data_IF_989458354078
#
_entry.id   IF_989458354078
#
_cell.length_a   1.000
_cell.length_b   1.000
_cell.length_c   1.000
_cell.angle_alpha   90.00
_cell.angle_beta   90.00
_cell.angle_gamma   90.00
#
_symmetry.space_group_name_H-M   'P 1'
#
loop_
_entity.id
_entity.type
_entity.pdbx_description
1 polymer ?
#
# COMPACT_ATOMS: atom_id res chain seq x y z
N UNK A 1 5.81 14.76 -12.70
CA UNK A 1 5.85 13.78 -13.28
C UNK A 1 6.69 12.64 -12.62
N UNK A 2 6.00 11.88 -12.10
CA UNK A 2 6.71 10.03 -11.50
C UNK A 2 7.31 9.18 -13.16
N UNK A 3 8.41 9.02 -13.30
CA UNK A 3 8.98 8.06 -14.29
C UNK A 3 8.62 6.41 -13.98
N UNK A 4 8.84 5.93 -14.87
CA UNK A 4 8.97 4.36 -14.42
C UNK A 4 10.37 4.24 -13.67
N UNK A 5 11.23 4.85 -14.08
CA UNK A 5 12.20 4.64 -12.96
C UNK A 5 12.37 5.13 -11.64
N UNK A 6 11.28 6.25 -11.27
CA UNK A 6 10.88 6.52 -10.16
C UNK A 6 9.92 5.25 -9.13
N UNK A 7 8.74 4.30 -10.03
CA UNK A 7 8.16 3.34 -9.85
C UNK A 7 8.69 2.09 -9.68
N UNK A 8 10.04 1.98 -10.38
CA UNK A 8 10.79 0.58 -9.89
C UNK A 8 11.84 1.07 -8.76
N UNK A 9 12.29 2.35 -8.55
CA UNK A 9 12.97 2.47 -7.42
C UNK A 9 12.02 2.25 -6.17
N UNK A 10 10.51 2.83 -5.98
CA UNK A 10 9.33 3.10 -5.23
C UNK A 10 9.53 1.20 -5.01
N UNK A 11 9.28 0.45 -5.88
CA UNK A 11 9.25 -1.15 -5.26
C UNK A 11 10.35 -2.12 -4.63
N UNK A 12 11.73 -1.22 -4.97
CA UNK A 12 12.95 -1.77 -4.73
C UNK A 12 13.06 -0.89 -3.02
N UNK A 13 12.38 0.19 -2.81
CA UNK A 13 12.72 0.61 -1.67
C UNK A 13 11.53 0.17 -0.56
N UNK A 14 11.07 -0.03 -1.20
CA UNK A 14 9.68 -1.06 -0.32
C UNK A 14 10.06 -2.32 0.18
N UNK A 15 10.70 -3.16 -0.68
CA UNK A 15 11.75 -3.91 0.01
C UNK A 15 12.48 -3.84 1.08
N UNK A 16 13.34 -2.53 0.82
CA UNK A 16 14.17 -2.30 2.17
C UNK A 16 13.64 -1.69 3.48
N UNK A 17 12.20 -1.28 3.31
CA UNK A 17 11.26 -0.95 4.39
C UNK A 17 10.74 -1.81 4.86
N UNK A 18 10.40 -2.64 4.18
CA UNK A 18 9.54 -3.99 5.03
C UNK A 18 10.67 -4.98 5.50
N UNK A 19 11.86 -5.09 4.95
CA UNK A 19 13.05 -5.93 5.90
C UNK A 19 12.97 -4.74 7.15
N UNK A 20 13.15 -3.58 6.96
CA UNK A 20 13.67 -2.90 8.43
C UNK A 20 12.64 -2.85 9.44
N UNK A 21 11.08 -2.64 8.68
CA UNK A 21 9.97 -2.85 9.44
C UNK A 21 9.34 -3.91 10.22
N UNK A 22 10.00 -4.98 9.70
CA UNK A 22 9.76 -6.70 9.94
C UNK A 22 9.19 -6.77 11.31
N UNK A 23 9.72 -6.31 12.37
CA UNK A 23 9.96 -6.91 13.82
C UNK A 23 9.27 -5.93 13.97
N UNK A 24 8.46 -4.60 13.38
CA UNK A 24 7.67 -3.89 14.20
C UNK A 24 6.21 -4.14 13.46
N UNK A 25 6.29 -4.32 12.35
CA UNK A 25 4.87 -4.96 12.30
C UNK A 25 4.35 -6.20 12.09
N UNK A 26 5.07 -6.93 12.76
CA UNK A 26 4.82 -8.49 13.07
C UNK A 26 4.52 -8.46 15.13
N UNK A 27 5.04 -7.30 15.49
CA UNK A 27 5.00 -6.62 16.67
C UNK A 27 3.34 -6.58 16.94
N UNK A 28 2.84 -5.37 16.09
CA UNK A 28 2.10 -5.04 15.98
C UNK A 28 0.50 -6.05 15.28
N UNK A 29 0.82 -7.04 14.57
CA UNK A 29 0.44 -8.28 14.42
C UNK A 29 0.13 -9.09 15.39
N UNK A 30 0.66 -9.26 16.18
CA UNK A 30 0.88 -10.43 17.11
C UNK A 30 -0.08 -10.18 17.96
N UNK A 31 -0.26 -8.80 18.54
CA UNK A 31 -1.44 -8.26 19.58
C UNK A 31 -2.28 -8.52 19.18
N UNK A 32 -2.81 -8.49 18.18
CA UNK A 32 -4.38 -8.43 17.49
C UNK A 32 -4.77 -9.65 16.72
N UNK A 33 -3.30 -10.05 15.76
CA UNK A 33 -3.63 -11.24 14.94
C UNK A 33 -2.84 -12.58 15.24
N UNK A 34 -1.88 -12.91 13.26
CA UNK A 34 -1.38 -14.32 13.92
C UNK A 34 0.23 -13.49 13.71
N UNK A 35 0.20 -12.79 13.98
CA UNK A 35 1.81 -12.33 13.92
C UNK A 35 2.73 -12.88 13.13
N UNK A 36 2.22 -12.57 11.74
CA UNK A 36 3.22 -12.90 10.75
C UNK A 36 3.12 -11.73 9.58
N UNK A 37 2.39 -10.44 9.41
CA UNK A 37 2.47 -9.37 8.71
C UNK A 37 3.76 -9.07 8.32
N UNK A 38 4.59 -8.63 9.35
CA UNK A 38 6.20 -8.07 9.08
C UNK A 38 7.05 -8.97 8.13
N UNK A 39 6.89 -10.68 8.58
CA UNK A 39 7.43 -11.39 7.53
C UNK A 39 6.85 -11.98 5.91
N UNK A 40 5.48 -11.59 6.04
CA UNK A 40 4.70 -11.75 5.31
C UNK A 40 5.09 -10.80 3.56
N UNK A 41 5.49 -9.55 4.13
CA UNK A 41 5.31 -8.35 3.42
C UNK A 41 6.95 -8.48 3.60
N UNK A 42 7.86 -8.66 3.94
CA UNK A 42 9.49 -8.77 3.91
C UNK A 42 9.93 -9.36 2.52
N UNK A 43 8.88 -10.91 2.93
CA UNK A 43 8.74 -11.77 1.77
C UNK A 43 8.40 -11.68 0.67
N UNK A 44 7.49 -11.05 0.43
CA UNK A 44 6.74 -10.85 -0.74
C UNK A 44 7.57 -9.59 -1.23
N UNK A 45 7.87 -8.98 -0.76
CA UNK A 45 8.83 -7.31 -1.73
C UNK A 45 9.79 -7.94 -2.04
N UNK A 46 10.60 -9.12 -1.28
CA UNK A 46 12.00 -9.63 -0.98
C UNK A 46 11.53 -10.53 -2.77
N UNK A 47 10.56 -11.29 -3.19
CA UNK A 47 10.58 -11.59 -4.34
C UNK A 47 10.22 -10.91 -5.37
N UNK A 48 9.43 -9.81 -5.40
CA UNK A 48 9.35 -8.58 -5.98
C UNK A 48 11.03 -8.11 -6.57
N UNK A 49 11.16 -7.82 -5.82
CA UNK A 49 13.07 -7.22 -5.78
C UNK A 49 13.76 -8.45 -7.04
N UNK A 50 13.67 -9.41 -6.66
CA UNK A 50 14.07 -10.62 -7.62
C UNK A 50 13.41 -10.57 -9.26
N UNK A 51 12.04 -9.68 -9.37
CA UNK A 51 11.24 -9.59 -10.50
C UNK A 51 11.78 -9.16 -11.41
N UNK A 52 11.33 -7.95 -10.57
CA UNK A 52 11.94 -6.33 -11.04
C UNK A 52 12.89 -6.23 -12.50
N UNK A 53 14.20 -6.92 -12.37
CA UNK A 53 15.48 -6.26 -13.21
C UNK A 53 14.51 -7.25 -14.87
N UNK A 54 13.57 -7.98 -14.68
CA UNK A 54 12.97 -8.89 -15.90
C UNK A 54 12.10 -8.00 -16.66
N UNK A 55 11.88 -6.74 -16.37
CA UNK A 55 10.66 -5.99 -16.68
C UNK A 55 10.95 -4.49 -16.17
N UNK A 56 12.00 -4.52 -15.64
CA UNK A 56 12.26 -2.90 -15.73
C UNK A 56 13.00 -1.97 -17.06
N UNK A 57 12.39 -2.50 -17.61
CA UNK A 57 12.41 -2.04 -19.45
C UNK A 57 11.27 -1.81 -20.15
N UNK A 58 10.34 -2.30 -19.18
CA UNK A 58 9.14 -2.41 -19.98
C UNK A 58 7.77 -1.38 -19.29
N UNK A 59 6.96 -1.06 -20.14
CA UNK A 59 6.17 0.13 -18.94
C UNK A 59 5.67 -0.24 -17.23
N UNK A 60 4.96 0.89 -17.29
CA UNK A 60 4.74 1.21 -15.80
C UNK A 60 3.27 -0.22 -15.27
N UNK A 61 2.96 -0.84 -16.12
CA UNK A 61 1.55 -1.23 -16.49
C UNK A 61 2.25 -2.84 -16.03
N UNK A 62 3.80 -3.32 -17.14
CA UNK A 62 4.22 -4.45 -16.89
C UNK A 62 4.96 -4.86 -15.54
N UNK A 63 5.92 -3.92 -14.98
CA UNK A 63 6.27 -3.21 -13.80
C UNK A 63 5.40 -3.69 -12.43
N UNK A 64 4.10 -3.09 -12.81
CA UNK A 64 3.08 -3.14 -11.63
C UNK A 64 2.42 -4.56 -11.28
N UNK A 65 1.55 -4.90 -12.76
CA UNK A 65 1.40 -6.16 -13.07
C UNK A 65 2.01 -7.43 -12.64
N UNK A 66 3.77 -7.33 -12.82
CA UNK A 66 4.48 -8.39 -12.33
C UNK A 66 4.58 -8.35 -10.68
N UNK A 67 4.54 -7.03 -10.18
CA UNK A 67 4.52 -6.94 -9.18
C UNK A 67 3.50 -7.72 -7.70
N UNK A 68 2.43 -7.29 -8.77
CA UNK A 68 1.29 -7.74 -7.94
C UNK A 68 0.96 -9.51 -8.31
N UNK A 69 1.33 -9.90 -9.08
CA UNK A 69 1.43 -11.21 -9.59
C UNK A 69 2.22 -12.09 -8.53
N UNK A 70 3.30 -11.80 -8.65
CA UNK A 70 4.71 -11.89 -7.15
C UNK A 70 3.90 -11.62 -5.85
N UNK A 71 2.96 -10.71 -5.69
CA UNK A 71 2.72 -10.82 -4.26
C UNK A 71 1.66 -11.97 -4.35
N UNK A 72 0.77 -12.29 -4.89
CA UNK A 72 0.04 -13.36 -4.94
C UNK A 72 0.31 -14.59 -4.59
N UNK A 73 1.25 -15.03 -5.38
CA UNK A 73 2.20 -16.16 -5.13
C UNK A 73 3.14 -16.23 -3.97
N UNK A 74 3.47 -15.10 -3.48
CA UNK A 74 4.38 -15.57 -2.46
C UNK A 74 4.11 -14.58 -1.03
N UNK A 75 3.04 -14.17 -1.09
CA UNK A 75 2.00 -13.20 0.36
C UNK A 75 1.46 -14.28 1.16
N UNK A 76 1.54 -14.44 2.20
CA UNK A 76 0.57 -15.35 2.80
C UNK A 76 -0.40 -14.68 3.33
N UNK A 77 -1.38 -15.10 3.92
CA UNK A 77 -2.38 -14.60 5.07
C UNK A 77 -3.93 -13.51 3.82
N UNK A 78 -4.36 -12.61 4.42
CA UNK A 78 -5.00 -11.29 3.65
C UNK A 78 -3.93 -10.73 2.68
N UNK A 79 -2.96 -10.00 3.19
CA UNK A 79 -2.05 -9.15 3.04
C UNK A 79 -2.04 -9.19 1.14
N UNK A 80 -1.64 -11.06 1.02
CA UNK A 80 -1.35 -11.01 -0.16
C UNK A 80 -1.99 -11.02 -1.24
N UNK A 81 -3.32 -11.58 -1.12
CA UNK A 81 -4.57 -11.11 -2.18
C UNK A 81 -4.60 -9.96 -2.20
N UNK A 82 -4.56 -9.07 -0.98
CA UNK A 82 -4.73 -7.62 -1.25
C UNK A 82 -3.73 -6.65 -1.64
N UNK A 83 -2.99 -6.81 -1.06
CA UNK A 83 -1.52 -5.98 -1.89
C UNK A 83 -1.56 -6.55 -3.77
N UNK A 84 -1.71 -7.74 -3.94
CA UNK A 84 -1.33 -8.69 -4.81
C UNK A 84 -2.52 -8.09 -5.92
N UNK A 85 -3.91 -8.30 -6.17
CA UNK A 85 -4.94 -7.26 -6.29
C UNK A 85 -4.62 -5.69 -6.59
N UNK A 86 -4.01 -4.85 -5.97
CA UNK A 86 -3.90 -3.38 -5.24
C UNK A 86 -3.08 -3.11 -6.75
N UNK A 87 -1.83 -3.84 -6.83
CA UNK A 87 -1.12 -4.01 -7.74
C UNK A 87 -1.04 -4.36 -9.40
N UNK A 88 -2.31 -5.12 -9.12
CA UNK A 88 -2.80 -6.06 -10.63
C UNK A 88 -3.97 -4.98 -10.94
N UNK A 89 -4.50 -4.07 -10.36
CA UNK A 89 -5.87 -3.03 -10.70
C UNK A 89 -5.30 -2.13 -10.94
N UNK A 90 -3.98 -1.49 -10.18
CA UNK A 90 -3.18 -0.43 -10.17
C UNK A 90 -2.67 -0.44 -12.17
N UNK A 91 -2.17 -1.56 -12.47
CA UNK A 91 -1.66 -1.91 -13.60
C UNK A 91 -1.96 -1.93 -14.65
N UNK A 92 -3.45 -1.47 -14.61
CA UNK A 92 -4.56 -1.52 -15.80
C UNK A 92 -4.39 -0.28 -16.73
N UNK A 93 -4.74 0.69 -15.12
CA UNK A 93 -4.78 2.31 -15.78
C UNK A 93 -3.40 2.48 -16.39
N UNK A 94 -2.45 2.14 -16.27
CA UNK A 94 -0.59 2.33 -16.66
C UNK A 94 -0.57 2.02 -17.98
N UNK A 95 -1.02 1.28 -18.28
CA UNK A 95 -0.54 0.33 -19.05
C UNK A 95 0.27 1.19 -20.89
N UNK A 96 1.38 0.72 -21.41
CA UNK A 96 2.22 1.39 -22.07
C UNK A 96 2.47 2.64 -21.42
N UNK A 97 2.39 2.91 -19.89
CA UNK A 97 3.00 4.25 -19.87
C UNK A 97 3.75 4.30 -19.16
N UNK A 98 5.11 5.66 -19.51
CA UNK A 98 7.01 5.64 -19.12
C UNK A 98 6.76 6.37 -18.01
N UNK A 99 5.70 7.48 -18.03
CA UNK A 99 5.76 8.12 -17.03
C UNK A 99 4.09 8.93 -16.53
N UNK A 100 3.95 9.13 -15.04
CA UNK A 100 2.97 9.47 -14.56
C UNK A 100 2.19 11.12 -14.07
N UNK A 101 1.62 12.01 -14.79
CA UNK A 101 1.49 12.90 -14.03
C UNK A 101 0.51 12.55 -12.35
N UNK A 102 -0.01 13.75 -11.54
CA UNK A 102 -0.72 13.64 -10.62
C UNK A 102 -1.91 12.80 -10.97
N UNK A 103 -2.85 13.44 -11.96
CA UNK A 103 -3.92 12.93 -12.08
C UNK A 103 -3.64 11.08 -12.82
N UNK A 104 -2.83 10.58 -13.44
CA UNK A 104 -2.51 9.33 -13.49
C UNK A 104 -2.43 8.73 -12.44
N UNK A 105 -1.33 9.10 -11.05
CA UNK A 105 -0.62 8.50 -10.32
C UNK A 105 -2.44 8.86 -9.16
N UNK A 106 -3.35 9.74 -9.37
CA UNK A 106 -4.33 9.29 -8.24
C UNK A 106 -5.32 8.00 -9.19
N UNK A 107 -5.65 8.05 -10.25
CA UNK A 107 -5.80 6.79 -11.13
C UNK A 107 -5.91 5.65 -10.58
N UNK A 108 -4.03 5.57 -10.85
CA UNK A 108 -3.54 3.71 -10.37
C UNK A 108 -3.95 3.80 -9.32
N UNK A 109 -3.97 4.82 -8.15
CA UNK A 109 -3.82 4.08 -6.53
C UNK A 109 -5.31 3.84 -6.48
N UNK A 110 -6.30 5.05 -6.97
CA UNK A 110 -7.72 4.72 -6.60
C UNK A 110 -8.02 3.75 -7.54
N UNK A 111 -7.83 3.05 -8.49
CA UNK A 111 -7.96 1.82 -9.10
C UNK A 111 -7.53 0.56 -8.13
N UNK A 112 -6.28 0.50 -7.95
CA UNK A 112 -5.85 -0.82 -7.01
C UNK A 112 -6.38 0.03 -5.51
N UNK A 113 -7.34 0.79 -5.18
CA UNK A 113 -7.85 0.41 -3.76
C UNK A 113 -8.94 0.04 -3.56
N UNK A 114 -9.84 0.00 -5.20
CA UNK A 114 -11.06 -0.26 -5.60
C UNK A 114 -10.96 -2.01 -5.59
N UNK A 115 -9.70 -2.42 -6.12
CA UNK A 115 -9.55 -3.48 -6.02
C UNK A 115 -9.45 -4.30 -4.61
N UNK A 116 -9.03 -3.69 -3.96
CA UNK A 116 -8.82 -3.84 -2.66
C UNK A 116 -10.03 -4.27 -1.68
N UNK A 117 -11.09 -2.92 -1.79
CA UNK A 117 -12.29 -2.79 -1.36
C UNK A 117 -13.23 -4.09 -2.15
N UNK A 118 -12.92 -4.11 -3.30
CA UNK A 118 -13.98 -5.51 -3.96
C UNK A 118 -13.28 -6.74 -3.37
N UNK A 119 -12.42 -7.30 -3.29
CA UNK A 119 -11.97 -8.28 -2.68
C UNK A 119 -12.22 -8.63 -1.30
N UNK A 120 -12.11 -7.43 -0.46
CA UNK A 120 -11.99 -7.39 1.32
C UNK A 120 -13.06 -6.73 1.86
N UNK A 121 -14.14 -6.23 1.15
CA UNK A 121 -15.56 -5.70 1.49
C UNK A 121 -15.30 -4.99 2.76
N UNK A 122 -14.45 -3.93 3.33
CA UNK A 122 -13.96 -3.10 4.31
C UNK A 122 -14.81 -2.20 3.87
N UNK A 123 -15.60 -1.72 4.84
CA UNK A 123 -16.22 -0.34 5.02
C UNK A 123 -15.15 0.33 5.89
N UNK A 124 -15.15 2.08 5.64
CA UNK A 124 -14.14 2.86 7.16
C UNK A 124 -15.03 2.22 8.24
N UNK A 125 -13.71 2.47 9.25
CA UNK A 125 -13.61 2.19 10.74
C UNK A 125 -13.47 0.60 11.39
N UNK A 126 -13.65 -0.35 9.87
CA UNK A 126 -13.59 -1.50 10.02
C UNK A 126 -12.08 -2.18 10.70
N UNK A 127 -11.12 -1.40 10.88
CA UNK A 127 -9.72 -1.33 10.98
C UNK A 127 -9.29 -1.93 10.09
N UNK A 128 -8.75 -1.63 8.93
CA UNK A 128 -8.00 -2.38 7.86
C UNK A 128 -7.23 -1.74 7.47
N UNK A 129 -6.18 -1.63 6.19
CA UNK A 129 -5.44 -1.03 5.69
C UNK A 129 -5.79 0.10 4.73
N UNK A 130 -7.83 -0.08 4.29
CA UNK A 130 -8.19 0.60 3.74
C UNK A 130 -8.36 2.15 4.92
N UNK A 131 -8.20 1.98 5.80
CA UNK A 131 -8.66 3.24 6.86
C UNK A 131 -7.32 3.87 7.21
N UNK A 132 -6.27 3.44 6.13
CA UNK A 132 -4.80 4.44 5.68
C UNK A 132 -5.27 4.87 4.35
N UNK A 133 -5.90 3.94 3.10
CA UNK A 133 -6.02 4.22 2.02
C UNK A 133 -6.61 5.59 1.79
N UNK A 134 -7.75 5.46 2.45
CA UNK A 134 -9.16 6.58 1.87
C UNK A 134 -8.60 7.93 2.17
N UNK A 135 -8.40 8.11 3.26
CA UNK A 135 -7.69 9.42 3.52
C UNK A 135 -6.69 9.86 2.75
N UNK A 136 -5.68 8.96 2.24
CA UNK A 136 -4.81 9.11 1.43
C UNK A 136 -5.51 9.59 -0.06
N UNK A 137 -6.09 8.70 -0.17
CA UNK A 137 -6.66 9.25 -1.70
C UNK A 137 -7.74 10.76 -1.63
N UNK A 138 -7.83 10.95 -0.73
CA UNK A 138 -8.77 12.02 -0.48
C UNK A 138 -8.06 12.94 -0.53
N UNK A 139 -6.91 13.04 0.14
CA UNK A 139 -6.03 14.30 -0.28
C UNK A 139 -4.89 14.65 -0.91
N UNK A 140 -4.70 13.38 -2.32
CA UNK A 140 -4.27 13.26 -3.05
C UNK A 140 -5.10 13.78 -4.04
N UNK A 141 -6.77 13.32 -4.49
CA UNK A 141 -7.31 14.27 -5.20
C UNK A 141 -7.65 15.66 -4.67
N UNK A 142 -7.84 15.70 -3.40
CA UNK A 142 -8.12 17.58 -3.51
C UNK A 142 -7.18 18.05 -3.76
N UNK A 143 -5.42 17.99 -3.64
CA UNK A 143 -4.35 18.18 -4.11
C UNK A 143 -4.38 18.53 -5.90
N UNK A 144 -4.96 17.61 -6.44
CA UNK A 144 -4.96 17.74 -7.87
C UNK A 144 -5.99 18.83 -8.26
N UNK A 145 -7.21 19.15 -7.45
CA UNK A 145 -8.41 19.56 -7.72
C UNK A 145 -7.67 21.09 -7.83
N UNK A 146 -6.73 21.22 -6.64
CA UNK A 146 -6.49 22.42 -6.34
C UNK A 146 -5.30 23.13 -7.21
N UNK A 147 -4.61 22.04 -8.44
CA UNK A 147 -3.78 22.29 -9.03
C UNK A 147 -2.13 22.40 -8.60
N UNK A 148 -2.33 21.16 -7.22
CA UNK A 148 -1.07 21.21 -6.97
C UNK A 148 0.11 20.52 -7.01
N UNK A 149 1.32 20.67 -6.75
CA UNK A 149 2.09 20.16 -7.65
C UNK A 149 1.89 18.55 -6.92
N UNK A 150 2.69 17.69 -7.84
CA UNK A 150 2.90 16.29 -6.91
C UNK A 150 4.02 15.91 -6.23
N UNK A 151 4.64 16.29 -5.53
CA UNK A 151 5.46 16.45 -3.86
C UNK A 151 4.64 16.79 -3.04
N UNK A 152 3.93 17.83 -3.24
CA UNK A 152 2.96 18.65 -2.56
C UNK A 152 1.64 17.44 -2.15
N UNK A 153 1.08 16.81 -2.84
CA UNK A 153 -0.14 15.77 -3.26
C UNK A 153 0.66 14.65 -2.47
N UNK A 154 1.71 14.07 -2.90
CA UNK A 154 2.27 13.28 -1.87
C UNK A 154 2.61 13.48 -0.87
N UNK A 155 2.84 14.48 0.15
CA UNK A 155 3.13 15.19 1.53
C UNK A 155 1.53 14.91 2.32
N UNK A 156 0.36 15.61 1.18
CA UNK A 156 -0.82 15.72 2.36
C UNK A 156 -1.39 14.35 1.96
N UNK A 157 -0.88 13.06 1.18
CA UNK A 157 -1.31 12.01 1.03
C UNK A 157 -0.88 11.09 2.22
N UNK A 158 0.47 11.03 2.51
CA UNK A 158 1.23 10.42 3.72
C UNK A 158 0.73 11.35 5.01
N UNK A 159 0.43 12.11 5.15
CA UNK A 159 0.07 13.00 5.79
C UNK A 159 -1.14 12.38 6.53
N UNK A 160 -2.01 12.22 5.26
CA UNK A 160 -3.87 11.95 6.11
C UNK A 160 -3.66 9.89 6.65
N UNK A 161 -2.60 9.48 5.35
CA UNK A 161 -2.61 7.73 5.99
C UNK A 161 -2.14 7.76 7.50
N UNK A 162 -0.90 8.55 7.87
CA UNK A 162 -0.48 8.30 8.82
C UNK A 162 -1.59 8.65 10.20
N UNK A 163 -2.29 9.67 10.53
CA UNK A 163 -3.82 10.24 10.70
C UNK A 163 -4.71 9.17 10.63
N UNK A 164 -4.91 8.26 9.51
CA UNK A 164 -5.76 7.35 9.38
C UNK A 164 -5.40 6.10 10.21
N UNK A 165 -3.88 5.61 10.04
CA UNK A 165 -3.01 4.69 10.88
C UNK A 165 -3.26 4.96 12.05
N UNK A 166 -3.35 5.75 12.68
CA UNK A 166 -2.72 6.23 14.22
C UNK A 166 -4.79 5.92 14.42
N UNK A 167 -5.70 6.63 14.13
CA UNK A 167 -7.07 6.15 13.88
C UNK A 167 -7.34 4.68 14.20
N UNK A 168 -7.01 3.98 13.58
CA UNK A 168 -6.97 2.49 14.22
C UNK A 168 -6.46 1.93 15.50
N UNK A 169 -6.33 2.95 16.09
CA UNK A 169 -5.53 2.58 17.73
C UNK A 169 -6.95 2.03 18.22
N UNK A 170 -7.79 3.14 18.00
CA UNK A 170 -9.38 3.45 18.73
C UNK A 170 -10.21 2.79 18.25
N UNK A 171 -10.34 2.01 17.03
CA UNK A 171 -11.22 1.25 16.03
C UNK A 171 -11.47 -0.14 17.04
N UNK A 172 -12.24 -0.90 17.05
CA UNK A 172 -13.02 -2.30 16.89
C UNK A 172 -12.61 -3.15 15.82
N UNK A 173 -11.84 -3.97 15.89
CA UNK A 173 -11.68 -4.75 14.49
C UNK A 173 -12.92 -5.59 13.96
N UNK A 174 -13.31 -5.18 13.04
CA UNK A 174 -14.58 -6.20 12.26
C UNK A 174 -14.26 -7.02 11.12
N UNK A 175 -13.21 -6.82 10.60
CA UNK A 175 -12.33 -7.72 9.54
C UNK A 175 -10.87 -8.65 9.78
N UNK A 176 -10.96 -9.35 9.99
CA UNK A 176 -9.58 -10.63 9.69
C UNK A 176 -9.50 -11.11 10.99
N UNK A 177 -8.56 -11.55 11.53
CA UNK A 177 -8.21 -12.47 12.53
C UNK A 177 -8.23 -11.57 13.97
N UNK A 178 -7.80 -10.01 13.44
CA UNK A 178 -8.06 -9.57 15.02
C UNK A 178 -9.69 -8.96 15.26
N UNK A 179 -10.55 -9.30 14.41
CA UNK A 179 -11.77 -9.29 14.76
C UNK A 179 -12.52 -10.35 15.62
N UNK A 180 -11.88 -11.47 15.66
CA UNK A 180 -12.11 -12.40 17.00
C UNK A 180 -12.03 -12.03 18.51
N UNK A 181 -11.00 -10.88 18.18
CA UNK A 181 -11.41 -10.24 19.70
C UNK A 181 -12.13 -9.49 20.46
N UNK A 182 -12.94 -8.86 19.55
CA UNK A 182 -13.99 -8.16 19.74
C UNK A 182 -13.05 -6.51 20.66
N UNK A 183 -14.10 -6.46 21.63
CA UNK A 183 -13.35 -5.32 22.17
C UNK A 183 -11.77 -5.27 22.83
N UNK A 184 -11.37 -5.72 22.70
CA UNK A 184 -9.71 -6.49 23.36
C UNK A 184 -9.07 -5.75 21.93
N UNK A 185 -9.68 -5.60 20.97
CA UNK A 185 -8.95 -5.03 19.50
C UNK A 185 -8.40 -3.56 19.62
N UNK A 186 -9.23 -3.12 20.46
CA UNK A 186 -9.26 -1.93 20.60
C UNK A 186 -7.99 -1.44 21.74
N UNK A 187 -7.33 -0.35 21.07
CA UNK A 187 -5.92 0.35 21.91
C UNK A 187 -4.53 0.13 20.98
N UNK A 188 -5.00 -0.77 19.73
CA UNK A 188 -3.95 -1.59 18.99
C UNK A 188 -4.25 -1.06 17.38
N UNK A 189 -2.31 -0.68 17.15
CA UNK A 189 -3.07 0.12 15.72
C UNK A 189 -2.88 -1.43 14.83
N UNK A 190 -3.55 -1.33 13.75
CA UNK A 190 -3.47 -2.34 12.80
C UNK A 190 -2.10 -2.34 11.93
N UNK A 191 -1.63 -3.33 11.15
CA UNK A 191 -0.97 -3.75 10.66
C UNK A 191 -0.50 -3.39 9.14
N UNK A 192 -1.90 -3.57 8.93
CA UNK A 192 -2.22 -3.50 7.88
C UNK A 192 -2.41 -2.00 6.75
N UNK A 193 -2.79 -1.28 7.81
CA UNK A 193 -2.95 0.17 7.98
C UNK A 193 -1.52 0.77 7.70
N UNK A 194 -0.93 0.19 9.28
CA UNK A 194 0.71 0.63 8.75
C UNK A 194 1.47 0.40 7.89
N UNK A 195 1.63 -0.60 7.16
CA UNK A 195 2.07 -1.02 5.99
C UNK A 195 1.58 -0.47 4.82
N UNK A 196 0.60 0.07 4.71
CA UNK A 196 -0.05 1.38 3.81
C UNK A 196 1.14 2.14 3.76
N UNK A 197 1.27 2.56 5.22
CA UNK A 197 1.70 4.32 5.66
C UNK A 197 2.80 3.91 4.79
N UNK A 198 3.83 2.96 5.38
CA UNK A 198 5.30 2.78 5.23
C UNK A 198 5.55 2.65 3.26
N UNK A 199 4.74 2.23 2.43
CA UNK A 199 4.75 1.84 1.67
C UNK A 199 4.09 3.25 0.81
N UNK A 200 3.61 3.82 1.47
CA UNK A 200 2.92 4.96 0.54
C UNK A 200 4.40 6.27 0.63
N UNK A 201 4.82 6.31 1.89
CA UNK A 201 6.33 7.34 2.72
C UNK A 201 7.28 6.66 1.35
N UNK A 202 6.88 5.55 1.15
CA UNK A 202 8.21 5.18 0.22
C UNK A 202 7.99 5.99 -1.48
N UNK A 203 7.04 5.97 -1.74
CA UNK A 203 6.67 6.70 -2.43
C UNK A 203 7.17 8.25 -2.81
N UNK A 204 6.05 8.62 -1.73
CA UNK A 204 6.95 10.06 -1.99
C UNK A 204 8.02 10.20 -1.35
N UNK A 205 9.25 9.43 -0.65
CA UNK A 205 10.59 9.79 -0.40
C UNK A 205 11.08 9.50 -1.65
N UNK A 206 10.61 8.57 -2.70
CA UNK A 206 11.03 8.64 -4.28
C UNK A 206 10.92 9.24 -5.24
N UNK A 207 9.63 9.61 -5.11
CA UNK A 207 9.45 10.76 -6.12
C UNK A 207 10.03 12.20 -5.82
N UNK A 208 11.05 12.34 -4.84
CA UNK A 208 11.51 13.76 -4.54
C UNK A 208 13.35 13.94 -5.23
N UNK A 209 13.48 12.19 -5.93
CA UNK A 209 14.80 12.45 -6.06
C UNK A 209 14.76 12.11 -7.77
#
# INVERSE_FOLDING_TARGET
MLSKHHIVNWLLDCEHIFTEQRDYLTALDTDIGDGDHGLNMQRGFAKVAEKLPAVADKDIGQVLKTTGMTLLSSVGGASGPLYGTFFIRAAASTDACQSLSLSQLCKMLSDGVDGIVSRGRAEPGDKTMCDAWWPALAALQQAQQQGQPLNEALDKAVAAAAAGTEATIQMQARKGRASYLGERSIGHQDAGATSTLLLLTALRDRARL
#
